data_IF_612532339243
#
_entry.id   IF_612532339243
#
_cell.length_a   1.000
_cell.length_b   1.000
_cell.length_c   1.000
_cell.angle_alpha   90.00
_cell.angle_beta   90.00
_cell.angle_gamma   90.00
#
_symmetry.space_group_name_H-M   'P 1'
#
loop_
_entity.id
_entity.type
_entity.pdbx_description
1 polymer ?
#
# COMPACT_ATOMS: atom_id res chain seq x y z
N UNK A 1 16.73 -17.73 11.71
CA UNK A 1 15.12 -17.04 11.82
C UNK A 1 13.78 -18.00 12.21
N UNK A 2 13.60 -18.24 13.33
CA UNK A 2 12.57 -19.24 13.02
C UNK A 2 11.06 -18.75 12.01
N UNK A 3 10.51 -19.62 12.02
CA UNK A 3 9.55 -19.65 10.94
C UNK A 3 8.60 -18.78 11.35
N UNK A 4 8.22 -18.63 13.04
CA UNK A 4 7.54 -17.81 13.62
C UNK A 4 7.76 -16.45 13.16
N UNK A 5 8.82 -16.30 13.25
CA UNK A 5 9.11 -14.25 13.38
C UNK A 5 9.32 -13.78 11.69
N UNK A 6 9.42 -15.19 10.92
CA UNK A 6 9.25 -14.86 9.40
C UNK A 6 8.15 -14.38 9.16
N UNK A 7 6.98 -14.97 9.76
CA UNK A 7 5.72 -14.83 9.25
C UNK A 7 5.07 -13.35 9.77
N UNK A 8 5.84 -13.26 10.97
CA UNK A 8 5.21 -11.81 12.21
C UNK A 8 5.94 -10.85 11.13
N UNK A 9 6.87 -10.95 10.40
CA UNK A 9 7.67 -9.89 9.62
C UNK A 9 6.51 -9.87 8.27
N UNK A 10 6.64 -11.17 7.45
CA UNK A 10 5.75 -10.66 6.46
C UNK A 10 4.12 -10.04 6.52
N UNK A 11 3.47 -10.60 7.79
CA UNK A 11 2.61 -10.08 7.85
C UNK A 11 2.14 -8.52 8.47
N UNK A 12 3.59 -7.97 8.94
CA UNK A 12 3.80 -6.45 9.29
C UNK A 12 4.08 -5.91 8.04
N UNK A 13 4.65 -6.81 7.50
CA UNK A 13 5.29 -5.80 5.48
C UNK A 13 3.70 -5.49 5.59
N UNK A 14 2.55 -6.82 4.90
CA UNK A 14 1.60 -6.69 4.16
C UNK A 14 0.34 -5.46 5.34
N UNK A 15 0.77 -5.53 5.90
CA UNK A 15 -0.18 -4.78 6.80
C UNK A 15 0.22 -3.37 7.18
N UNK A 16 1.58 -2.92 6.91
CA UNK A 16 1.99 -1.33 7.17
C UNK A 16 1.76 -1.06 4.79
N UNK A 17 2.29 -1.76 4.30
CA UNK A 17 1.85 -1.05 2.63
C UNK A 17 0.60 -1.31 2.54
N UNK A 18 -0.45 -2.13 2.45
CA UNK A 18 -1.65 -2.11 2.66
C UNK A 18 -2.39 -0.83 3.17
N UNK A 19 -2.21 -0.90 4.33
CA UNK A 19 -2.88 0.37 5.22
C UNK A 19 -2.14 1.67 4.73
N UNK A 20 -1.06 2.02 4.26
CA UNK A 20 -0.46 3.06 3.52
C UNK A 20 -1.05 3.25 2.45
N UNK A 21 -1.02 2.33 1.65
CA UNK A 21 -1.62 2.98 -0.27
C UNK A 21 -2.94 3.24 0.42
N UNK A 22 -4.02 2.01 1.25
CA UNK A 22 -5.36 2.60 1.38
C UNK A 22 -5.46 4.11 1.73
N UNK A 23 -4.60 4.40 2.63
CA UNK A 23 -4.91 5.54 3.81
C UNK A 23 -4.48 7.09 2.37
N UNK A 24 -3.68 6.87 1.98
CA UNK A 24 -3.33 7.72 0.58
C UNK A 24 -4.62 7.49 -0.45
N UNK A 25 -5.27 6.35 -0.84
CA UNK A 25 -5.85 6.30 -1.50
C UNK A 25 -7.19 7.33 -1.17
N UNK A 26 -7.47 6.66 -0.18
CA UNK A 26 -8.86 7.72 1.01
C UNK A 26 -8.67 8.86 0.68
N UNK A 27 -7.53 9.78 1.26
CA UNK A 27 -7.06 10.82 1.17
C UNK A 27 -6.94 11.82 0.28
N UNK A 28 -6.24 11.35 -0.80
CA UNK A 28 -6.61 12.05 -2.23
C UNK A 28 -7.83 11.83 -3.00
N UNK A 29 -8.33 10.55 -2.93
CA UNK A 29 -10.54 10.78 -3.38
C UNK A 29 -11.25 11.44 -2.59
N UNK A 30 -10.39 11.95 -1.24
CA UNK A 30 -11.58 12.64 -0.34
C UNK A 30 -11.69 14.23 -1.14
N UNK A 31 -10.43 14.60 -1.35
CA UNK A 31 -10.01 15.90 -1.69
C UNK A 31 -10.65 15.99 -3.33
N UNK A 32 -10.67 14.82 -4.26
CA UNK A 32 -11.27 15.07 -5.70
C UNK A 32 -12.68 15.34 -5.34
N UNK A 33 -13.13 14.36 -4.70
CA UNK A 33 -15.01 13.80 -5.47
C UNK A 33 -15.17 13.83 -3.27
N UNK A 34 -14.99 14.12 -2.72
CA UNK A 34 -15.24 13.85 -1.17
C UNK A 34 -15.50 12.50 -0.83
N UNK A 35 -16.90 12.03 -0.14
CA UNK A 35 -17.10 10.30 -0.08
C UNK A 35 -17.26 9.72 -0.75
N UNK A 36 -17.05 9.94 -2.20
CA UNK A 36 -17.51 8.87 -2.81
C UNK A 36 -15.98 8.29 -3.94
N UNK A 37 -15.08 9.67 -3.43
CA UNK A 37 -13.83 9.90 -4.18
C UNK A 37 -12.82 8.93 -3.19
N UNK A 38 -13.28 8.88 -1.90
CA UNK A 38 -12.73 8.90 -0.34
C UNK A 38 -12.70 6.80 -0.63
N UNK A 39 -13.87 6.39 -0.87
CA UNK A 39 -14.53 5.01 -0.95
C UNK A 39 -13.52 4.43 -2.39
N UNK A 40 -14.06 5.03 -3.58
CA UNK A 40 -13.02 4.49 -4.45
C UNK A 40 -11.97 4.46 -4.18
N UNK A 41 -11.24 5.67 -3.87
CA UNK A 41 -9.57 5.71 -3.88
C UNK A 41 -9.13 4.67 -2.80
N UNK A 42 -9.85 4.34 -1.65
CA UNK A 42 -9.39 3.52 -0.32
C UNK A 42 -9.79 2.42 -0.76
N UNK A 43 -10.62 1.63 -2.26
CA UNK A 43 -10.84 0.71 -2.83
C UNK A 43 -9.21 0.28 -3.78
N UNK A 44 -9.33 1.27 -4.65
CA UNK A 44 -8.03 1.41 -5.21
C UNK A 44 -6.86 1.02 -4.17
N UNK A 45 -6.59 1.85 -3.52
CA UNK A 45 -5.09 2.21 -2.72
C UNK A 45 -5.15 0.48 -1.76
N UNK A 46 -6.50 -0.08 -1.19
CA UNK A 46 -5.98 -1.25 -0.98
C UNK A 46 -5.89 -2.68 -1.90
N UNK A 47 -6.51 -2.61 -3.16
CA UNK A 47 -6.13 -3.52 -4.29
C UNK A 47 -4.61 -2.82 -4.80
N UNK A 48 -4.07 -2.21 -4.91
CA UNK A 48 -2.94 -1.37 -5.06
C UNK A 48 -1.77 -2.09 -4.05
N UNK A 49 -2.13 -1.61 -2.72
CA UNK A 49 -1.32 -2.15 -1.84
C UNK A 49 -0.81 -3.61 -1.60
N UNK A 50 -2.80 -3.90 -2.05
CA UNK A 50 -2.32 -5.86 -1.70
C UNK A 50 -1.61 -6.16 -2.97
N UNK A 51 -1.63 -5.49 -4.06
CA UNK A 51 -1.05 -6.29 -5.59
C UNK A 51 0.86 -6.21 -4.89
N UNK A 52 1.41 -4.99 -4.85
CA UNK A 52 2.60 -4.62 -4.31
C UNK A 52 3.27 -5.35 -3.02
N UNK A 53 2.09 -5.68 -1.80
CA UNK A 53 2.86 -6.12 -0.92
C UNK A 53 3.38 -7.54 -1.33
N UNK A 54 2.71 -8.25 -2.36
CA UNK A 54 3.16 -9.61 -2.65
C UNK A 54 4.17 -9.73 -3.33
N UNK A 55 4.88 -8.78 -4.14
CA UNK A 55 5.98 -8.20 -5.25
C UNK A 55 6.98 -7.44 -4.52
N UNK A 56 7.37 -7.35 -2.88
CA UNK A 56 8.43 -6.55 -2.78
C UNK A 56 9.55 -5.82 -3.74
N UNK A 57 10.10 -6.77 -5.00
CA UNK A 57 11.02 -5.77 -5.77
C UNK A 57 10.81 -4.78 -6.45
N UNK A 58 9.08 -4.93 -7.08
CA UNK A 58 8.48 -3.79 -7.56
C UNK A 58 8.45 -2.62 -6.94
N UNK A 59 7.94 -2.60 -5.16
CA UNK A 59 8.20 -1.52 -4.28
C UNK A 59 9.37 -0.86 -4.18
N UNK A 60 10.31 -1.73 -4.48
CA UNK A 60 11.24 -1.11 -3.93
C UNK A 60 11.71 -0.25 -5.40
N UNK A 61 11.67 -0.69 -6.54
CA UNK A 61 11.74 -0.06 -7.91
C UNK A 61 11.31 1.02 -8.27
N UNK A 62 9.44 1.15 -7.88
CA UNK A 62 9.04 2.20 -7.94
C UNK A 62 9.30 3.29 -6.33
N UNK A 63 9.74 2.81 -5.21
CA UNK A 63 10.59 4.16 -4.76
C UNK A 63 11.74 4.47 -5.23
N UNK A 64 12.32 3.62 -5.60
CA UNK A 64 13.57 3.86 -6.36
C UNK A 64 13.27 5.25 -7.26
N UNK A 65 12.10 5.35 -8.55
CA UNK A 65 11.83 5.59 -9.34
C UNK A 65 11.44 7.06 -8.56
N UNK A 66 10.64 7.02 -7.94
CA UNK A 66 9.98 8.06 -7.23
C UNK A 66 10.96 8.99 -6.02
N UNK A 67 12.23 8.62 -5.83
CA UNK A 67 13.07 9.07 -5.11
C UNK A 67 14.09 9.66 -5.99
N UNK A 68 14.17 9.35 -7.40
CA UNK A 68 14.93 9.48 -8.41
C UNK A 68 14.65 11.19 -9.50
N UNK A 69 13.53 11.45 -9.20
CA UNK A 69 12.59 12.18 -9.61
C UNK A 69 12.59 13.84 -9.01
#
# INVERSE_FOLDING_TARGET
MDRASQSVMYGLWIVCLVGMATAIGIFSGWEANGWMGAATGGVVGYGGGALISQAPSLFFDLLFALLSD
#
